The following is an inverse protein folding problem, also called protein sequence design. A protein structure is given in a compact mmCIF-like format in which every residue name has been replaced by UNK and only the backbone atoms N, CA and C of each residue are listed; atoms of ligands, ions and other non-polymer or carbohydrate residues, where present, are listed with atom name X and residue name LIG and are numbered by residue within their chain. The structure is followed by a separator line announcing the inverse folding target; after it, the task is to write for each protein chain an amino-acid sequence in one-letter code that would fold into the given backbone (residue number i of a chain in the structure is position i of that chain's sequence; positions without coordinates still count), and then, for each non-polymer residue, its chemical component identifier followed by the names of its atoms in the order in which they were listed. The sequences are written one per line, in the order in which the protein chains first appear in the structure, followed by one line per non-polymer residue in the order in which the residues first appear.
data_IF_789722455439
#
_entry.id   IF_789722455439
#
_cell.length_a   1.000
_cell.length_b   1.000
_cell.length_c   1.000
_cell.angle_alpha   90.00
_cell.angle_beta   90.00
_cell.angle_gamma   90.00
#
_symmetry.space_group_name_H-M   'P 1'
#
loop_
_entity.id
_entity.type
_entity.pdbx_description
1 polymer ?
#
# COMPACT_ATOMS: atom_id res chain seq x y z
N UNK A 1 -8.77 -29.62 -37.27
CA UNK A 1 -9.23 -29.42 -35.80
C UNK A 1 -8.32 -28.37 -35.44
N UNK A 2 -8.48 -26.94 -35.70
CA UNK A 2 -8.13 -26.21 -34.82
C UNK A 2 -8.78 -25.69 -33.65
N UNK A 3 -7.70 -25.46 -32.87
CA UNK A 3 -7.94 -25.47 -31.13
C UNK A 3 -7.76 -23.53 -31.40
N UNK A 4 -9.02 -22.66 -31.33
CA UNK A 4 -9.23 -21.68 -30.89
C UNK A 4 -8.83 -20.92 -30.31
N UNK A 5 -7.78 -20.18 -30.27
CA UNK A 5 -7.32 -19.49 -28.53
C UNK A 5 -7.88 -18.33 -27.94
N UNK A 6 -8.20 -19.51 -26.51
CA UNK A 6 -8.89 -18.28 -25.28
C UNK A 6 -8.21 -17.18 -25.90
N UNK A 7 -8.93 -15.99 -26.49
CA UNK A 7 -8.88 -14.70 -26.16
C UNK A 7 -9.54 -14.84 -24.63
N UNK A 8 -8.20 -14.19 -23.69
CA UNK A 8 -8.86 -13.34 -22.14
C UNK A 8 -9.33 -12.56 -22.16
N UNK A 9 -10.91 -12.88 -21.98
CA UNK A 9 -12.12 -12.23 -21.81
C UNK A 9 -11.12 -10.74 -20.89
N UNK A 10 -10.85 -9.73 -21.01
CA UNK A 10 -10.37 -8.42 -20.42
C UNK A 10 -11.77 -7.68 -19.75
N UNK A 11 -11.95 -8.70 -18.48
CA UNK A 11 -13.08 -8.12 -18.14
C UNK A 11 -12.92 -6.81 -17.24
N UNK A 12 -13.53 -5.75 -17.35
CA UNK A 12 -13.29 -4.56 -17.09
C UNK A 12 -12.77 -4.56 -15.53
N UNK A 13 -11.77 -3.86 -15.02
CA UNK A 13 -11.01 -3.93 -13.73
C UNK A 13 -12.10 -3.62 -12.88
N UNK A 14 -12.44 -5.11 -12.03
CA UNK A 14 -13.60 -4.60 -11.14
C UNK A 14 -13.14 -3.51 -10.43
N UNK A 15 -14.19 -2.40 -9.80
CA UNK A 15 -14.60 -1.26 -8.81
C UNK A 15 -13.55 -1.74 -7.85
N UNK A 16 -12.34 -1.10 -7.96
CA UNK A 16 -11.58 -0.97 -6.66
C UNK A 16 -12.06 -1.65 -5.08
N UNK A 17 -11.51 -2.80 -4.74
CA UNK A 17 -12.10 -2.94 -2.83
C UNK A 17 -11.89 -1.86 -2.40
N UNK A 18 -12.93 -1.85 -1.50
CA UNK A 18 -12.68 -0.19 -0.04
C UNK A 18 -11.23 -0.61 0.06
N UNK A 19 -10.22 -1.18 0.55
CA UNK A 19 -8.83 -1.66 0.73
C UNK A 19 -8.14 -1.34 -0.07
N UNK A 20 -8.25 -1.69 -1.48
CA UNK A 20 -7.22 -1.03 -2.79
C UNK A 20 -7.42 0.61 -3.01
N UNK A 21 -8.86 1.38 -2.90
CA UNK A 21 -9.26 2.62 -2.74
C UNK A 21 -8.55 3.31 -1.70
N UNK A 22 -7.82 2.68 -0.44
CA UNK A 22 -7.21 3.47 0.73
C UNK A 22 -5.56 3.11 0.58
N UNK A 23 -5.69 2.31 0.07
CA UNK A 23 -4.02 2.06 -0.46
C UNK A 23 -3.81 3.00 -1.73
N UNK A 24 -4.96 3.05 -2.61
CA UNK A 24 -4.55 3.87 -4.05
C UNK A 24 -4.63 6.05 -3.07
N UNK A 25 -5.53 5.93 -2.12
CA UNK A 25 -5.46 7.13 -1.38
C UNK A 25 -4.46 7.97 -1.04
N UNK A 26 -3.18 7.00 -0.58
CA UNK A 26 -1.45 7.58 -0.29
C UNK A 26 -1.21 7.95 -1.58
N UNK A 27 -0.71 9.37 -1.65
CA UNK A 27 0.33 9.99 -2.88
C UNK A 27 1.43 10.45 -2.82
N UNK A 28 2.18 9.41 -1.66
CA UNK A 28 3.67 9.27 -1.58
C UNK A 28 3.96 7.96 -1.83
N UNK A 29 4.85 7.74 -2.69
CA UNK A 29 5.64 6.45 -3.37
C UNK A 29 6.68 6.31 -2.03
N UNK A 30 7.12 6.60 -1.33
CA UNK A 30 7.97 6.55 -0.47
C UNK A 30 7.28 5.56 0.90
N UNK A 31 6.52 6.23 1.39
CA UNK A 31 4.95 5.95 2.04
C UNK A 31 4.47 4.15 1.69
N UNK A 32 4.28 4.32 -0.11
CA UNK A 32 3.56 3.18 -0.25
C UNK A 32 4.83 1.84 -0.39
N UNK A 33 6.27 2.18 -0.71
CA UNK A 33 6.79 1.33 -0.10
C UNK A 33 7.45 1.00 1.11
N UNK A 34 7.33 1.89 2.00
CA UNK A 34 6.91 1.92 3.77
C UNK A 34 5.82 0.09 3.95
N UNK A 35 4.86 0.94 3.86
CA UNK A 35 3.65 -0.13 4.01
C UNK A 35 3.65 -1.46 3.19
N UNK A 36 4.42 -1.32 2.05
CA UNK A 36 4.88 -2.87 1.19
C UNK A 36 5.90 -3.68 2.27
N UNK A 37 6.81 -2.90 2.30
CA UNK A 37 7.65 -3.21 3.41
C UNK A 37 7.25 -4.37 4.80
N UNK A 38 6.49 -3.23 5.72
CA UNK A 38 5.60 -3.50 6.53
C UNK A 38 4.52 -4.94 6.37
N UNK A 39 3.85 -4.85 5.05
CA UNK A 39 2.68 -5.72 5.28
C UNK A 39 3.52 -7.23 4.38
N UNK A 40 4.98 -7.35 3.33
CA UNK A 40 5.45 -8.37 3.32
C UNK A 40 5.79 -8.84 4.13
N UNK A 41 6.96 -8.01 5.15
CA UNK A 41 7.41 -8.91 6.21
C UNK A 41 6.67 -9.29 6.91
N UNK A 42 5.33 -9.06 7.32
CA UNK A 42 4.47 -9.99 8.20
C UNK A 42 3.92 -10.90 7.44
N UNK A 43 3.53 -10.62 6.19
CA UNK A 43 2.91 -12.10 5.71
C UNK A 43 3.77 -13.18 5.12
N UNK A 44 4.92 -12.64 4.75
CA UNK A 44 5.57 -13.92 5.04
C UNK A 44 6.53 -14.31 6.51
N UNK A 45 6.14 -13.91 7.54
CA UNK A 45 6.66 -14.07 8.59
C UNK A 45 5.76 -13.67 9.49
N UNK A 46 4.91 -14.47 9.14
CA UNK A 46 3.70 -14.05 10.75
C UNK A 46 4.05 -14.45 11.48
N UNK A 47 4.52 -15.47 12.11
CA UNK A 47 4.91 -15.85 13.56
C UNK A 47 5.93 -14.62 14.48
N UNK A 48 6.62 -13.74 13.36
CA UNK A 48 7.77 -12.86 14.03
C UNK A 48 6.91 -11.50 14.72
N UNK A 49 6.36 -11.27 15.96
CA UNK A 49 5.99 -10.78 16.84
C UNK A 49 6.24 -9.18 16.38
N UNK A 50 7.88 -8.86 16.24
CA UNK A 50 8.77 -7.89 15.96
C UNK A 50 8.19 -7.74 14.20
N UNK A 51 7.12 -8.01 13.55
CA UNK A 51 6.84 -7.73 12.23
C UNK A 51 5.57 -7.08 12.05
N UNK A 52 4.87 -7.87 13.32
CA UNK A 52 2.97 -7.57 13.83
C UNK A 52 2.90 -6.27 14.63
N UNK A 53 4.00 -5.36 15.14
CA UNK A 53 4.08 -4.50 15.62
C UNK A 53 5.01 -3.45 14.84
N UNK A 54 4.38 -1.86 15.12
CA UNK A 54 5.42 -0.80 14.52
C UNK A 54 5.09 0.48 15.53
N UNK A 55 5.91 1.06 16.14
CA UNK A 55 6.23 2.13 17.10
C UNK A 55 5.69 3.25 15.69
N UNK A 56 4.58 4.10 16.07
CA UNK A 56 4.56 4.92 15.55
C UNK A 56 5.25 6.44 15.68
N UNK A 57 5.92 6.47 16.96
CA UNK A 57 6.81 7.58 17.75
C UNK A 57 8.28 7.01 17.06
N UNK A 58 8.73 6.05 16.22
CA UNK A 58 9.65 6.22 15.90
C UNK A 58 9.97 7.69 14.63
N UNK A 59 10.71 8.70 14.32
CA UNK A 59 10.74 9.80 13.71
C UNK A 59 10.40 9.22 11.96
N UNK A 60 11.62 8.15 11.46
CA UNK A 60 11.54 7.39 10.22
C UNK A 60 10.06 7.20 9.77
N UNK A 61 9.14 6.36 11.00
CA UNK A 61 8.28 5.64 10.72
C UNK A 61 6.87 7.15 10.64
N UNK A 62 6.77 8.22 11.83
CA UNK A 62 5.85 9.19 11.98
C UNK A 62 6.46 9.66 10.83
N UNK A 63 7.67 10.12 10.46
CA UNK A 63 7.58 11.02 8.49
C UNK A 63 6.57 10.51 7.72
N UNK A 64 6.78 8.47 7.84
CA UNK A 64 6.06 8.14 6.06
C UNK A 64 4.83 7.81 6.64
N UNK A 65 4.20 7.28 7.15
CA UNK A 65 3.17 7.07 7.59
C UNK A 65 2.35 7.62 8.66
N UNK A 66 2.81 8.53 10.13
CA UNK A 66 1.39 9.68 10.67
C UNK A 66 1.42 11.19 10.25
N UNK A 67 2.63 11.11 9.65
CA UNK A 67 2.65 12.50 8.62
C UNK A 67 1.98 12.74 7.52
N UNK A 68 1.45 11.32 6.53
CA UNK A 68 1.21 11.08 5.24
C UNK A 68 -0.28 11.16 5.38
N UNK A 69 -1.29 11.81 4.48
CA UNK A 69 -2.70 11.81 4.41
C UNK A 69 -2.98 10.61 4.03
N UNK A 70 -3.72 9.47 4.71
CA UNK A 70 -4.47 8.61 4.09
C UNK A 70 -3.64 7.25 4.55
N UNK A 71 -2.48 6.81 4.86
CA UNK A 71 -1.36 5.93 5.32
C UNK A 71 -1.84 5.17 6.38
N UNK A 72 -2.19 6.32 7.04
CA UNK A 72 -3.22 5.08 8.22
C UNK A 72 -4.36 4.49 8.13
N UNK A 73 -5.35 4.97 7.34
CA UNK A 73 -6.27 4.54 6.90
C UNK A 73 -5.93 3.59 5.68
N UNK A 74 -4.72 3.34 5.16
CA UNK A 74 -4.59 2.50 4.18
C UNK A 74 -4.27 0.92 4.77
N UNK A 75 -3.23 1.49 6.09
CA UNK A 75 -2.77 0.51 6.99
C UNK A 75 -4.16 -0.29 7.99
N UNK A 76 -5.00 0.99 8.31
CA UNK A 76 -5.88 0.00 9.26
C UNK A 76 -6.74 -0.94 8.17
N UNK A 77 -6.99 -0.42 6.77
CA UNK A 77 -7.81 -1.10 5.27
C UNK A 77 -6.86 -3.00 5.29
N UNK A 78 -5.95 -2.78 5.20
CA UNK A 78 -4.84 -3.69 4.96
C UNK A 78 -5.33 -5.08 6.33
N UNK A 79 -5.63 -4.56 7.40
CA UNK A 79 -5.80 -5.24 8.43
C UNK A 79 -4.84 -4.80 9.96
N UNK A 80 -4.28 -3.81 10.00
CA UNK A 80 -3.66 -3.49 10.76
C UNK A 80 -4.60 -2.93 12.10
N UNK A 81 -4.12 -2.58 13.20
CA UNK A 81 -5.11 -1.40 14.23
C UNK A 81 -4.40 -0.70 15.24
N UNK A 82 -4.52 0.18 15.22
CA UNK A 82 -4.31 1.42 16.19
C UNK A 82 -4.21 0.85 17.59
N UNK A 83 -3.28 0.91 18.36
CA UNK A 83 -3.40 0.84 19.62
C UNK A 83 -2.32 1.89 20.35
N UNK A 84 -2.84 2.67 21.34
CA UNK A 84 -2.35 3.13 22.36
C UNK A 84 -1.94 3.16 22.94
N UNK A 85 -0.41 2.75 23.88
CA UNK A 85 -0.23 2.66 25.04
C UNK A 85 1.34 3.38 25.46
N UNK A 86 0.76 3.67 26.70
CA UNK A 86 1.73 4.93 27.76
C UNK A 86 1.90 6.23 26.70
N UNK A 87 0.68 6.49 26.04
CA UNK A 87 1.17 7.43 25.23
C UNK A 87 1.80 7.84 24.15
N UNK A 88 2.08 6.22 23.75
CA UNK A 88 2.50 6.26 22.47
C UNK A 88 1.68 5.39 21.21
N UNK A 89 1.66 5.99 20.45
CA UNK A 89 0.98 4.96 19.30
C UNK A 89 1.66 3.90 18.52
N UNK A 90 0.82 3.00 18.50
CA UNK A 90 1.62 1.67 17.54
C UNK A 90 0.54 1.23 16.84
N UNK A 91 0.95 0.76 15.60
CA UNK A 91 0.22 -0.02 14.94
C UNK A 91 0.56 -1.49 14.56
N UNK A 92 -0.66 -2.58 15.20
CA UNK A 92 -0.11 -3.68 15.81
C UNK A 92 -0.81 -4.84 14.29
N UNK A 93 -0.62 -6.14 14.10
CA UNK A 93 -1.47 -7.10 13.41
C UNK A 93 -2.07 -7.35 14.77
N UNK A 94 -3.72 -7.57 14.99
CA UNK A 94 -4.59 -7.93 15.60
C UNK A 94 -4.59 -9.37 16.21
N UNK A 95 -4.47 -10.05 17.41
CA UNK A 95 -4.48 -11.34 17.30
C UNK A 95 -4.97 -12.34 17.04
N UNK A 96 -4.65 -13.64 16.41
CA UNK A 96 -5.63 -14.30 14.88
C UNK A 96 -6.54 -13.59 13.91
N UNK A 97 -5.23 -12.31 13.55
CA UNK A 97 -5.53 -11.84 12.19
C UNK A 97 -3.96 -12.17 11.20
N UNK A 98 -4.06 -12.34 10.16
CA UNK A 98 -2.95 -12.73 9.20
C UNK A 98 -2.93 -12.30 7.94
N UNK A 99 -1.76 -10.88 7.98
CA UNK A 99 -1.70 -10.61 6.26
C UNK A 99 -1.17 -11.65 5.32
N UNK A 100 -1.75 -12.02 4.34
CA UNK A 100 -1.35 -12.48 3.34
C UNK A 100 -0.76 -12.49 1.81
N UNK A 101 -0.35 -12.74 1.15
CA UNK A 101 0.02 -12.21 -0.53
C UNK A 101 -1.39 -11.46 -1.25
N UNK A 102 -2.22 -11.38 -0.74
CA UNK A 102 -3.57 -11.08 -1.45
C UNK A 102 -3.49 -9.00 -0.80
N UNK A 103 -2.91 -8.99 0.68
CA UNK A 103 -2.69 -7.63 0.98
C UNK A 103 -0.93 -6.71 -0.03
N UNK A 104 -0.35 -7.79 -0.11
CA UNK A 104 0.76 -7.55 -0.42
C UNK A 104 0.49 -6.84 -1.77
N UNK A 105 -0.75 -7.81 -2.54
CA UNK A 105 -0.83 -7.34 -4.18
C UNK A 105 -1.35 -6.35 -4.17
N UNK A 106 -2.43 -6.12 -3.44
CA UNK A 106 -3.09 -4.75 -3.47
C UNK A 106 -1.96 -3.46 -2.71
N UNK A 107 -1.03 -3.36 -2.09
CA UNK A 107 -0.28 -2.68 -1.82
C UNK A 107 0.89 -2.74 -3.47
N UNK A 108 1.58 -3.72 -3.62
CA UNK A 108 2.59 -3.97 -4.97
C UNK A 108 1.29 -2.57 -6.30
N UNK A 109 0.41 -3.08 -6.28
CA UNK A 109 -0.29 -2.43 -7.79
C UNK A 109 -0.37 -1.15 -7.32
N UNK A 110 -0.94 -0.48 -6.26
CA UNK A 110 -0.92 0.81 -5.70
C UNK A 110 0.41 1.01 -6.30
N UNK A 111 1.48 0.84 -5.92
CA UNK A 111 2.94 1.17 -5.94
C UNK A 111 3.19 1.67 -7.50
N UNK A 112 2.72 0.61 -8.33
CA UNK A 112 3.21 0.46 -9.29
C UNK A 112 2.50 1.59 -10.10
N UNK A 113 0.88 1.83 -10.16
CA UNK A 113 0.17 2.77 -10.60
C UNK A 113 0.92 3.77 -9.83
N UNK A 114 1.03 4.08 -9.24
CA UNK A 114 1.21 5.74 -8.33
C UNK A 114 2.78 6.31 -9.23
N UNK A 115 3.67 4.96 -9.72
CA UNK A 115 5.17 5.05 -10.01
C UNK A 115 4.50 5.67 -11.77
N UNK A 116 3.81 4.99 -12.23
CA UNK A 116 3.67 5.03 -13.55
C UNK A 116 2.73 6.76 -13.81
N UNK A 117 1.67 7.13 -12.72
CA UNK A 117 0.82 8.31 -12.64
C UNK A 117 2.35 9.36 -12.63
N UNK A 118 3.24 9.01 -11.52
CA UNK A 118 4.50 10.19 -11.30
C UNK A 118 5.37 10.04 -12.70
N UNK A 119 5.33 9.62 -13.65
CA UNK A 119 6.48 9.09 -14.57
C UNK A 119 5.64 9.90 -15.44
N UNK A 120 4.08 9.62 -15.85
CA UNK A 120 3.56 10.49 -16.88
C UNK A 120 3.31 11.83 -16.29
N UNK A 121 3.10 12.18 -15.27
CA UNK A 121 2.76 13.65 -14.90
C UNK A 121 4.20 14.20 -15.53
N UNK A 122 5.22 13.94 -14.88
CA UNK A 122 6.95 14.22 -15.62
C UNK A 122 7.48 14.74 -16.60
N UNK A 123 6.63 13.68 -17.50
CA UNK A 123 6.41 13.56 -18.78
C UNK A 123 5.39 14.89 -19.63
N UNK A 124 4.45 15.40 -19.33
CA UNK A 124 3.65 15.44 -19.65
C UNK A 124 4.05 16.89 -19.30
N UNK A 125 4.95 17.74 -17.36
CA UNK A 125 5.30 18.38 -17.70
C UNK A 125 6.47 19.33 -18.02
N UNK A 126 7.36 18.62 -18.37
CA UNK A 126 8.36 18.51 -19.71
C UNK A 126 7.75 18.57 -20.84
N UNK A 127 7.15 18.01 -21.53
CA UNK A 127 6.12 18.61 -22.72
C UNK A 127 6.16 20.16 -22.99
N UNK A 128 4.98 20.31 -21.57
CA UNK A 128 4.24 21.68 -21.59
C UNK A 128 5.63 22.78 -21.35
N UNK A 129 6.68 22.48 -20.53
CA UNK A 129 7.80 23.48 -20.83
C UNK A 129 8.46 24.06 -21.69
N UNK A 130 8.53 22.88 -22.69
CA UNK A 130 9.73 23.20 -23.71
C UNK A 130 8.18 23.78 -24.86
N UNK A 131 7.23 23.99 -24.73
CA UNK A 131 6.06 24.11 -25.99
C UNK A 131 5.18 25.67 -25.68
N UNK A 132 5.46 26.42 -24.12
CA UNK A 132 5.50 27.53 -23.85
C UNK A 132 6.33 28.54 -23.65
#
# INVERSE_FOLDING_TARGET
MGYGGYVSAKLPPAKPTEVEARVQAVKSLETVEMIHKLVYNTAVQPKEEKFRKVRLGNPKIQAVLAEVPGAIDAMLALGWALEDAEGEQFLVVPAGKFLGMQQVRIVEAARDKLAKEVKDQSRHDIRVAIQG
#
